data_IF_905484098212
#
_entry.id   IF_905484098212
#
_cell.length_a   1.000
_cell.length_b   1.000
_cell.length_c   1.000
_cell.angle_alpha   90.00
_cell.angle_beta   90.00
_cell.angle_gamma   90.00
#
_symmetry.space_group_name_H-M   'P 1'
#
loop_
_entity.id
_entity.type
_entity.pdbx_description
1 polymer ?
#
# COMPACT_ATOMS: atom_id res chain seq x y z
N UNK A 1 25.56 8.94 10.54
CA UNK A 1 24.81 8.31 9.88
C UNK A 1 25.02 9.01 8.65
N UNK A 2 24.40 7.96 7.28
CA UNK A 2 24.82 8.09 6.09
C UNK A 2 23.43 8.90 5.85
N UNK A 3 23.63 10.64 5.18
CA UNK A 3 22.41 11.10 4.97
C UNK A 3 21.91 10.77 3.75
N UNK A 4 22.18 9.84 2.91
CA UNK A 4 21.80 9.15 1.84
C UNK A 4 20.29 8.24 2.14
N UNK A 5 19.36 8.67 1.57
CA UNK A 5 18.10 7.38 1.12
C UNK A 5 18.25 6.36 0.55
N UNK A 6 18.36 5.48 0.38
CA UNK A 6 18.42 4.21 -0.14
C UNK A 6 17.12 4.03 -1.04
N UNK A 7 17.23 5.06 -2.21
CA UNK A 7 15.94 4.97 -3.22
C UNK A 7 15.96 3.68 -3.66
N UNK A 8 16.68 2.70 -4.25
CA UNK A 8 16.67 1.51 -4.16
C UNK A 8 15.28 0.63 -3.34
N UNK A 9 15.75 0.45 -1.90
CA UNK A 9 15.24 0.12 -1.10
C UNK A 9 13.53 0.47 -1.02
N UNK A 10 13.70 1.78 -1.16
CA UNK A 10 12.06 2.08 -1.28
C UNK A 10 11.09 1.94 -2.62
N UNK A 11 12.10 2.07 -3.95
CA UNK A 11 11.95 1.72 -5.27
C UNK A 11 10.71 0.25 -5.26
N UNK A 12 11.73 0.00 -4.54
CA UNK A 12 11.45 -1.75 -4.36
C UNK A 12 9.97 -1.87 -3.36
N UNK A 13 9.99 -1.44 -2.35
CA UNK A 13 8.43 -1.49 -1.81
C UNK A 13 7.60 -1.02 -1.93
N UNK A 14 8.06 0.35 -2.76
CA UNK A 14 6.80 0.61 -3.79
C UNK A 14 6.03 0.02 -4.45
N UNK A 15 7.42 -0.03 -5.73
CA UNK A 15 6.52 -1.46 -6.41
C UNK A 15 6.33 -2.69 -6.13
N UNK A 16 6.62 -2.71 -5.38
CA UNK A 16 6.20 -4.47 -4.41
C UNK A 16 4.85 -4.13 -3.83
N UNK A 17 4.40 -2.97 -2.94
CA UNK A 17 3.12 -3.04 -2.54
C UNK A 17 2.21 -2.48 -3.67
N UNK A 18 2.86 -1.83 -4.74
CA UNK A 18 1.57 -1.29 -5.84
C UNK A 18 1.47 -2.22 -6.61
N UNK A 19 2.23 -3.90 -6.79
CA UNK A 19 2.15 -4.77 -7.69
C UNK A 19 1.11 -5.71 -7.12
N UNK A 20 1.28 -5.93 -5.66
CA UNK A 20 0.59 -6.65 -4.72
C UNK A 20 -0.93 -5.97 -4.66
N UNK A 21 -1.14 -4.65 -4.16
CA UNK A 21 -2.41 -3.97 -4.24
C UNK A 21 -3.52 -4.16 -5.41
N UNK A 22 -2.66 -4.08 -6.68
CA UNK A 22 -3.11 -4.57 -8.20
C UNK A 22 -3.72 -6.23 -8.79
N UNK A 23 -2.44 -6.83 -8.26
CA UNK A 23 -3.32 -8.25 -8.42
C UNK A 23 -3.70 -9.09 -7.50
N UNK A 24 -4.24 -8.25 -6.38
CA UNK A 24 -5.59 -8.29 -5.50
C UNK A 24 -6.77 -7.75 -6.24
N UNK A 25 -5.99 -6.76 -6.53
CA UNK A 25 -7.72 -6.15 -7.16
C UNK A 25 -7.97 -6.89 -8.11
N UNK A 26 -7.41 -7.30 -9.02
CA UNK A 26 -7.13 -7.86 -10.46
C UNK A 26 -8.09 -9.45 -10.31
N UNK A 27 -7.71 -10.46 -8.77
CA UNK A 27 -8.27 -11.41 -8.41
C UNK A 27 -9.77 -10.99 -8.09
N UNK A 28 -10.14 -10.20 -7.36
CA UNK A 28 -11.02 -10.02 -7.30
C UNK A 28 -12.10 -9.62 -8.51
N UNK A 29 -11.94 -8.67 -9.43
CA UNK A 29 -12.72 -8.30 -10.79
C UNK A 29 -12.87 -9.78 -11.75
N UNK A 30 -11.70 -10.77 -11.35
CA UNK A 30 -11.93 -11.86 -12.26
C UNK A 30 -12.84 -12.71 -11.60
N UNK A 31 -13.15 -12.98 -10.24
CA UNK A 31 -13.90 -13.95 -10.03
C UNK A 31 -15.36 -13.33 -9.41
N UNK A 32 -15.56 -12.30 -9.48
CA UNK A 32 -16.93 -10.90 -9.14
C UNK A 32 -17.72 -11.99 -9.66
N UNK A 33 -17.93 -12.04 -11.30
CA UNK A 33 -18.90 -12.19 -12.35
C UNK A 33 -19.69 -13.91 -11.71
N UNK A 34 -18.50 -14.45 -11.22
CA UNK A 34 -19.31 -15.98 -10.45
C UNK A 34 -19.78 -15.79 -9.39
N UNK A 35 -19.44 -14.71 -8.63
CA UNK A 35 -19.82 -14.45 -7.00
C UNK A 35 -21.72 -13.80 -7.77
N UNK A 36 -21.88 -12.92 -8.94
CA UNK A 36 -22.79 -12.53 -9.01
C UNK A 36 -23.73 -13.25 -9.72
N UNK A 37 -23.64 -14.50 -10.32
CA UNK A 37 -24.41 -15.49 -11.01
C UNK A 37 -25.37 -15.90 -10.17
N UNK A 38 -25.88 -16.92 -11.21
CA UNK A 38 -26.61 -18.12 -10.17
C UNK A 38 -26.53 -19.43 -9.79
N UNK A 39 -25.15 -19.32 -10.16
CA UNK A 39 -24.09 -20.47 -9.18
C UNK A 39 -24.55 -20.92 -7.67
N UNK A 40 -24.27 -21.83 -7.65
CA UNK A 40 -24.98 -22.54 -6.26
C UNK A 40 -23.70 -22.10 -5.29
N UNK A 41 -24.86 -22.35 -3.96
CA UNK A 41 -23.56 -21.63 -2.76
C UNK A 41 -22.74 -22.31 -2.55
N UNK A 42 -22.21 -23.10 -2.69
CA UNK A 42 -21.05 -24.61 -2.63
C UNK A 42 -20.27 -23.97 -3.55
N UNK A 43 -20.33 -23.62 -4.81
CA UNK A 43 -19.66 -23.22 -5.91
C UNK A 43 -19.05 -21.77 -5.56
N UNK A 44 -19.89 -20.79 -5.09
CA UNK A 44 -19.49 -19.14 -4.37
C UNK A 44 -18.62 -19.44 -3.07
N UNK A 45 -19.29 -20.57 -2.34
CA UNK A 45 -18.25 -20.68 -0.78
C UNK A 45 -16.49 -21.13 -1.46
N UNK A 46 -16.74 -22.15 -2.16
CA UNK A 46 -15.40 -22.66 -3.00
C UNK A 46 -14.43 -21.56 -3.34
N UNK A 47 -15.14 -21.04 -4.33
CA UNK A 47 -14.58 -19.22 -5.03
C UNK A 47 -14.04 -18.48 -4.09
N UNK A 48 -14.51 -18.01 -3.26
CA UNK A 48 -14.34 -17.12 -2.03
C UNK A 48 -13.17 -17.78 -1.36
N UNK A 49 -13.07 -18.66 -0.60
CA UNK A 49 -12.03 -19.57 0.12
C UNK A 49 -10.70 -19.33 -0.99
N UNK A 50 -11.12 -20.19 -1.84
CA UNK A 50 -9.95 -19.81 -3.19
C UNK A 50 -9.26 -18.62 -3.17
N UNK A 51 -10.40 -17.61 -2.88
CA UNK A 51 -9.81 -16.09 -3.20
C UNK A 51 -8.94 -15.84 -1.90
N UNK A 52 -9.51 -15.52 -0.55
CA UNK A 52 -8.89 -16.12 0.83
C UNK A 52 -7.41 -16.57 0.28
N UNK A 53 -7.41 -18.27 -0.12
CA UNK A 53 -6.02 -18.59 -0.17
C UNK A 53 -5.05 -17.99 -0.79
N UNK A 54 -4.97 -17.38 -1.89
CA UNK A 54 -4.21 -16.37 -2.71
C UNK A 54 -3.98 -14.64 -2.17
N UNK A 55 -4.98 -14.27 -1.80
CA UNK A 55 -4.78 -13.12 -1.08
C UNK A 55 -3.60 -13.87 0.11
N UNK A 56 -3.95 -14.87 1.08
CA UNK A 56 -2.87 -15.18 2.20
C UNK A 56 -1.58 -15.51 1.63
N UNK A 57 -1.20 -15.52 0.35
CA UNK A 57 -0.13 -16.15 -0.14
C UNK A 57 0.50 -14.21 -0.63
N UNK A 58 -0.13 -13.86 -0.73
CA UNK A 58 0.41 -12.36 -0.91
C UNK A 58 0.31 -11.99 0.26
N UNK A 59 -0.02 -12.35 1.76
CA UNK A 59 0.44 -11.21 2.68
C UNK A 59 1.52 -11.25 3.39
N UNK A 60 2.20 -12.23 3.15
CA UNK A 60 4.00 -12.14 3.33
C UNK A 60 4.74 -11.49 2.63
N UNK A 61 4.38 -11.14 1.32
CA UNK A 61 5.00 -10.23 0.20
C UNK A 61 4.23 -9.19 0.66
N UNK A 62 3.30 -8.37 0.88
CA UNK A 62 2.94 -7.18 1.41
C UNK A 62 3.67 -6.56 3.14
N UNK A 63 3.96 -7.78 4.07
CA UNK A 63 4.62 -7.24 4.93
C UNK A 63 5.80 -7.48 4.68
N UNK A 64 6.75 -8.16 4.12
CA UNK A 64 8.02 -7.70 3.71
C UNK A 64 7.94 -6.46 3.07
N UNK A 65 7.48 -6.01 1.88
CA UNK A 65 7.22 -4.69 1.28
C UNK A 65 6.82 -3.37 2.35
N UNK A 66 6.21 -3.62 3.25
CA UNK A 66 5.89 -2.85 4.18
C UNK A 66 7.00 -2.47 5.15
N UNK A 67 7.79 -3.49 5.51
CA UNK A 67 8.94 -3.08 5.89
C UNK A 67 10.21 -2.62 5.75
N UNK A 68 10.47 -2.69 4.34
CA UNK A 68 11.35 -1.82 3.66
C UNK A 68 10.63 -0.60 3.23
N UNK A 69 9.31 -0.01 3.45
CA UNK A 69 8.81 0.97 3.20
C UNK A 69 9.03 2.01 5.08
N UNK A 70 9.05 0.98 5.83
CA UNK A 70 8.92 1.65 7.23
C UNK A 70 10.26 1.83 7.56
N UNK A 71 11.51 1.75 6.79
CA UNK A 71 12.58 1.66 6.65
C UNK A 71 13.32 2.62 6.08
N UNK A 72 12.65 2.81 5.03
CA UNK A 72 12.64 4.35 4.20
C UNK A 72 12.21 5.37 5.06
N UNK A 73 11.07 5.12 6.10
CA UNK A 73 10.15 6.15 6.24
C UNK A 73 10.97 6.76 7.40
N UNK A 74 11.39 5.84 8.57
CA UNK A 74 12.33 6.07 9.49
C UNK A 74 13.66 6.87 8.90
N UNK A 75 14.14 6.63 8.16
CA UNK A 75 15.34 7.50 7.56
C UNK A 75 15.10 8.36 6.98
N UNK A 76 13.67 8.74 6.08
CA UNK A 76 13.76 10.08 5.78
C UNK A 76 13.46 11.19 7.05
N UNK A 77 12.78 10.67 7.94
CA UNK A 77 12.12 11.55 9.27
C UNK A 77 13.51 11.73 9.61
N UNK A 78 14.33 11.26 9.97
CA UNK A 78 15.90 11.35 10.60
C UNK A 78 16.72 12.35 10.18
N UNK A 79 16.37 12.04 8.53
CA UNK A 79 17.04 13.37 7.56
C UNK A 79 16.72 14.28 7.37
N UNK A 80 15.36 14.68 7.48
CA UNK A 80 14.63 16.38 7.84
C UNK A 80 15.01 16.34 8.71
N UNK A 81 14.76 15.60 10.21
CA UNK A 81 15.24 16.51 11.45
C UNK A 81 16.61 16.52 12.05
N UNK A 82 17.79 16.14 11.24
CA UNK A 82 18.68 16.17 11.25
C UNK A 82 19.55 17.47 10.35
N UNK A 83 18.86 17.93 9.28
CA UNK A 83 19.22 18.42 8.23
C UNK A 83 20.32 18.04 7.15
N UNK A 84 20.04 16.42 6.75
CA UNK A 84 21.34 15.65 6.14
C UNK A 84 21.07 15.43 4.86
N UNK A 85 20.00 16.15 3.88
CA UNK A 85 19.68 15.67 2.57
C UNK A 85 20.86 15.65 1.86
N UNK A 86 21.64 14.75 1.01
CA UNK A 86 22.63 14.97 0.48
C UNK A 86 21.92 15.15 -1.18
N UNK A 87 21.16 14.66 -1.70
CA UNK A 87 19.88 14.43 -2.87
C UNK A 87 18.83 15.30 -3.04
N UNK A 88 18.68 16.34 -2.95
CA UNK A 88 17.40 16.69 -2.92
C UNK A 88 16.25 17.14 -3.95
N UNK A 89 16.44 16.81 -5.29
CA UNK A 89 15.97 16.37 -6.21
C UNK A 89 15.34 14.99 -6.56
N UNK A 90 16.12 14.11 -6.34
CA UNK A 90 15.57 12.76 -6.61
C UNK A 90 14.40 12.28 -5.46
N UNK A 91 14.31 12.99 -4.41
CA UNK A 91 13.16 12.89 -3.38
C UNK A 91 12.07 13.49 -3.68
N UNK A 92 11.88 14.60 -4.13
CA UNK A 92 11.03 15.69 -4.65
C UNK A 92 10.20 15.04 -5.87
N UNK A 93 11.01 14.37 -7.08
CA UNK A 93 10.21 13.23 -8.20
C UNK A 93 9.73 12.40 -7.55
N UNK A 94 10.21 11.69 -6.64
CA UNK A 94 10.01 10.31 -5.91
C UNK A 94 8.64 10.81 -5.26
N UNK A 95 8.75 11.62 -4.15
CA UNK A 95 7.42 11.81 -3.52
C UNK A 95 6.42 11.90 -4.40
N UNK A 96 6.13 13.03 -5.11
CA UNK A 96 5.58 13.07 -6.36
C UNK A 96 4.64 12.36 -6.99
N UNK A 97 5.72 11.42 -7.72
CA UNK A 97 5.22 10.11 -8.02
C UNK A 97 4.24 8.86 -6.78
N UNK A 98 5.16 8.83 -5.74
CA UNK A 98 4.27 7.80 -4.78
C UNK A 98 3.26 8.99 -4.24
N UNK A 99 3.20 9.79 -4.06
CA UNK A 99 1.47 10.86 -4.16
C UNK A 99 0.31 10.82 -5.04
N UNK A 100 1.12 10.77 -6.18
CA UNK A 100 0.14 11.05 -6.86
C UNK A 100 -0.73 9.53 -7.56
N UNK A 101 0.59 7.59 -7.56
CA UNK A 101 -0.30 6.58 -7.28
C UNK A 101 -0.85 5.89 -6.40
N UNK A 102 -0.06 6.13 -5.20
CA UNK A 102 -0.55 5.38 -3.86
C UNK A 102 -2.07 5.64 -3.24
N UNK A 103 -2.50 7.07 -3.56
CA UNK A 103 -4.09 7.06 -3.10
C UNK A 103 -5.35 6.12 -3.96
N UNK A 104 -4.65 6.36 -5.62
CA UNK A 104 -5.46 5.15 -6.39
C UNK A 104 -5.68 4.50 -6.17
N UNK A 105 -4.62 3.60 -5.84
CA UNK A 105 -4.64 2.36 -5.44
C UNK A 105 -5.10 1.67 -4.53
N UNK A 106 -5.25 2.31 -3.70
CA UNK A 106 -5.38 1.51 -1.94
C UNK A 106 -7.34 2.01 -1.96
N UNK A 107 -7.01 3.19 -2.63
CA UNK A 107 -9.21 3.55 -2.97
C UNK A 107 -9.81 2.35 -3.89
N UNK A 108 -8.99 1.69 -4.96
CA UNK A 108 -9.37 1.30 -5.65
C UNK A 108 -9.48 0.09 -5.10
N UNK A 109 -8.90 -0.48 -4.41
CA UNK A 109 -8.98 -2.09 -3.93
C UNK A 109 -9.71 -1.53 -2.34
N UNK A 110 -9.79 -0.49 -1.38
CA UNK A 110 -10.92 -0.56 -1.06
C UNK A 110 -12.40 -0.22 -1.65
N UNK A 111 -12.59 0.22 -2.49
CA UNK A 111 -13.89 0.01 -3.31
C UNK A 111 -14.47 -1.18 -3.39
N UNK A 112 -13.25 -2.42 -3.59
CA UNK A 112 -13.55 -3.28 -4.30
C UNK A 112 -13.55 -4.35 -3.20
N UNK A 113 -13.13 -4.12 -1.94
CA UNK A 113 -13.43 -5.11 -0.95
C UNK A 113 -14.67 -4.56 -0.28
N UNK A 114 -14.73 -3.40 -0.53
CA UNK A 114 -16.34 -2.90 0.59
C UNK A 114 -17.49 -3.68 -0.80
N UNK A 115 -17.14 -3.46 -2.05
CA UNK A 115 -18.19 -3.91 -2.74
C UNK A 115 -18.88 -5.80 -2.82
N UNK A 116 -18.00 -6.32 -1.83
CA UNK A 116 -17.88 -7.86 -2.04
C UNK A 116 -18.74 -7.79 -0.17
N UNK A 117 -18.59 -7.00 0.71
CA UNK A 117 -19.15 -6.74 1.88
C UNK A 117 -20.60 -7.03 1.47
N UNK A 118 -21.33 -6.47 0.76
CA UNK A 118 -22.78 -6.54 -0.29
C UNK A 118 -23.19 -8.16 -0.13
N UNK A 119 -22.25 -9.14 -0.40
CA UNK A 119 -22.44 -10.47 -1.06
C UNK A 119 -22.79 -11.37 0.20
N UNK A 120 -23.59 -11.84 0.27
CA UNK A 120 -24.01 -12.49 1.68
C UNK A 120 -23.17 -14.16 1.50
N UNK A 121 -22.16 -14.14 1.41
CA UNK A 121 -21.69 -15.41 0.98
C UNK A 121 -20.02 -15.04 2.15
N UNK A 122 -19.87 -15.42 3.25
CA UNK A 122 -18.92 -15.42 4.52
C UNK A 122 -18.47 -17.01 4.66
N UNK A 123 -17.75 -17.08 4.71
CA UNK A 123 -16.54 -17.84 5.16
C UNK A 123 -15.73 -17.87 6.20
N UNK A 124 -15.44 -18.26 7.30
CA UNK A 124 -14.42 -17.77 8.49
C UNK A 124 -12.99 -17.23 7.59
N UNK A 125 -12.58 -18.26 7.22
CA UNK A 125 -11.48 -17.93 6.25
C UNK A 125 -11.17 -17.08 5.64
N UNK A 126 -12.17 -16.56 4.45
CA UNK A 126 -12.45 -15.14 3.70
C UNK A 126 -12.62 -14.32 4.51
N UNK A 127 -13.67 -13.83 5.51
CA UNK A 127 -13.44 -13.05 6.67
C UNK A 127 -11.92 -12.74 7.66
N UNK A 128 -11.10 -13.64 7.91
CA UNK A 128 -9.96 -13.68 8.48
C UNK A 128 -9.01 -12.75 7.43
N UNK A 129 -8.70 -13.22 6.44
CA UNK A 129 -7.85 -12.88 5.38
C UNK A 129 -8.01 -11.27 5.21
N UNK A 130 -9.34 -11.24 4.73
CA UNK A 130 -10.27 -9.74 4.72
C UNK A 130 -10.02 -9.04 5.70
N UNK A 131 -10.15 -9.31 6.75
CA UNK A 131 -10.30 -8.25 8.14
C UNK A 131 -8.15 -7.82 8.08
N UNK A 132 -7.23 -9.34 7.73
CA UNK A 132 -6.06 -9.06 7.92
C UNK A 132 -5.42 -7.91 6.62
N UNK A 133 -5.98 -8.03 5.62
CA UNK A 133 -5.65 -7.16 4.79
C UNK A 133 -6.32 -5.92 4.23
N UNK A 134 -7.21 -5.47 5.10
CA UNK A 134 -8.06 -4.42 5.49
C UNK A 134 -6.91 -3.67 5.94
N UNK A 135 -6.55 -4.67 7.72
CA UNK A 135 -5.71 -3.55 8.70
C UNK A 135 -4.13 -2.95 7.89
N UNK A 136 -3.40 -4.41 7.04
CA UNK A 136 -2.83 -3.61 6.34
C UNK A 136 -2.83 -2.39 5.61
N UNK A 137 -3.73 -2.48 4.90
CA UNK A 137 -4.39 -1.16 4.12
C UNK A 137 -4.18 -0.22 4.74
N UNK A 138 -5.10 -0.19 5.35
CA UNK A 138 -5.31 1.10 6.79
C UNK A 138 -3.99 1.42 7.23
N UNK A 139 -2.71 0.72 7.93
CA UNK A 139 -1.84 0.79 8.51
C UNK A 139 -0.98 1.58 7.30
N UNK A 140 -0.91 1.14 5.76
CA UNK A 140 -0.01 1.37 5.16
C UNK A 140 -0.11 3.17 4.48
N UNK A 141 -1.96 3.50 4.24
CA UNK A 141 -2.42 4.53 4.00
C UNK A 141 -2.17 5.50 5.34
N UNK A 142 -1.98 4.77 6.71
CA UNK A 142 -1.74 6.44 7.76
C UNK A 142 0.14 6.56 7.54
N UNK A 143 0.80 5.32 7.38
CA UNK A 143 2.13 6.07 7.68
C UNK A 143 2.61 6.66 5.95
N UNK A 144 1.61 6.59 4.88
CA UNK A 144 1.90 6.99 3.73
C UNK A 144 1.65 8.49 3.93
N UNK A 145 0.58 8.72 4.28
CA UNK A 145 0.39 10.20 4.83
C UNK A 145 1.12 10.86 5.56
N UNK A 146 1.29 10.00 6.74
CA UNK A 146 3.00 10.64 7.36
C UNK A 146 4.33 11.21 6.51
N UNK A 147 5.04 10.19 5.90
CA UNK A 147 5.48 10.29 4.74
C UNK A 147 5.21 11.55 4.12
N UNK A 148 4.42 12.00 3.48
CA UNK A 148 4.03 12.93 2.83
C UNK A 148 4.11 13.81 3.49
N UNK A 149 3.52 14.36 5.11
CA UNK A 149 3.75 15.30 6.19
C UNK A 149 5.54 16.05 6.24
N UNK A 150 5.93 14.42 6.38
CA UNK A 150 7.36 14.59 6.65
C UNK A 150 8.36 15.21 5.36
N UNK A 151 7.67 15.07 4.06
CA UNK A 151 8.21 16.16 2.95
C UNK A 151 7.40 17.06 2.57
N UNK A 152 6.51 17.48 3.41
CA UNK A 152 6.21 19.14 3.48
C UNK A 152 6.53 19.54 4.21
N UNK A 153 7.47 19.58 5.35
CA UNK A 153 8.30 20.07 6.20
C UNK A 153 9.49 20.18 5.50
N UNK A 154 10.00 19.23 4.88
CA UNK A 154 11.18 19.56 3.86
C UNK A 154 11.26 20.38 3.31
N UNK A 155 10.21 20.45 2.03
CA UNK A 155 10.24 21.70 1.01
C UNK A 155 10.11 22.88 2.09
N UNK A 156 9.54 23.28 2.68
CA UNK A 156 9.59 24.32 3.58
C UNK A 156 10.84 24.88 4.41
N UNK A 157 11.77 23.91 5.00
CA UNK A 157 12.64 24.17 5.10
C UNK A 157 13.95 24.68 4.09
N UNK A 158 13.78 23.94 2.84
CA UNK A 158 14.63 24.10 1.99
C UNK A 158 14.55 25.74 1.15
N UNK A 159 12.78 26.24 1.32
CA UNK A 159 12.70 27.70 0.59
C UNK A 159 13.42 28.31 1.46
N UNK A 160 13.01 28.45 2.94
CA UNK A 160 13.67 29.22 4.17
C UNK A 160 15.21 29.48 3.75
N UNK A 161 15.69 28.67 3.79
CA UNK A 161 17.18 28.11 3.50
C UNK A 161 17.91 28.85 2.08
N UNK A 162 16.62 29.02 0.86
CA UNK A 162 16.82 29.69 -0.51
C UNK A 162 16.83 31.25 -0.24
N UNK A 163 16.12 31.53 0.60
CA UNK A 163 15.62 33.49 0.91
C UNK A 163 17.01 34.18 1.87
N UNK A 164 17.84 33.33 2.22
CA UNK A 164 19.07 33.99 3.17
C UNK A 164 20.03 34.11 2.48
#
# INVERSE_FOLDING_TARGET
MDGRLDIDSFEKAINGLNKNLYDVGALFQANMPLLASEASQAAKENCVNKMADRVDERLDSFRENYGYYNDFYEKLKENVKNDTIENPEEYDVFLEHASNTFPKYIDELGQTIDSLSGIPIRTEKFDSTMRELGSIIENFRFDFKRTLTVADVYKVQKEMKSQE
#
